data_IF_584054168859
#
_entry.id   IF_584054168859
#
_cell.length_a   1.000
_cell.length_b   1.000
_cell.length_c   1.000
_cell.angle_alpha   90.00
_cell.angle_beta   90.00
_cell.angle_gamma   90.00
#
_symmetry.space_group_name_H-M   'P 1'
#
loop_
_entity.id
_entity.type
_entity.pdbx_description
1 polymer ?
#
# COMPACT_ATOMS: atom_id res chain seq x y z
N UNK A 1 16.84 16.82 -13.93
CA UNK A 1 16.84 17.36 -12.15
C UNK A 1 15.51 17.79 -11.76
N UNK A 2 15.15 18.74 -12.79
CA UNK A 2 13.57 19.84 -12.58
C UNK A 2 12.10 18.85 -11.87
N UNK A 3 12.41 17.76 -12.78
CA UNK A 3 11.19 16.74 -12.87
C UNK A 3 11.06 15.90 -11.34
N UNK A 4 12.09 15.88 -11.27
CA UNK A 4 12.08 14.92 -10.09
C UNK A 4 11.90 15.33 -8.64
N UNK A 5 12.22 16.89 -8.81
CA UNK A 5 12.11 17.84 -7.82
C UNK A 5 10.27 18.16 -7.47
N UNK A 6 9.86 18.21 -8.70
CA UNK A 6 8.26 18.67 -8.93
C UNK A 6 7.44 16.92 -7.85
N UNK A 7 8.15 16.08 -8.50
CA UNK A 7 7.67 14.84 -7.57
C UNK A 7 7.50 14.31 -6.38
N UNK A 8 9.10 15.04 -6.08
CA UNK A 8 9.21 14.74 -4.08
C UNK A 8 8.25 15.71 -3.77
N UNK A 9 8.00 16.83 -3.96
CA UNK A 9 6.90 18.04 -3.34
C UNK A 9 6.01 17.47 -3.49
N UNK A 10 5.35 16.92 -4.49
CA UNK A 10 3.99 15.87 -4.39
C UNK A 10 3.78 15.07 -2.99
N UNK A 11 4.63 14.28 -2.91
CA UNK A 11 4.79 13.02 -1.52
C UNK A 11 5.10 13.65 -0.88
N UNK A 12 5.71 15.18 -0.51
CA UNK A 12 5.88 15.55 0.69
C UNK A 12 4.54 16.18 1.36
N UNK A 13 3.95 17.06 0.25
CA UNK A 13 2.30 17.86 0.44
C UNK A 13 1.44 16.39 1.52
N UNK A 14 1.48 15.11 1.06
CA UNK A 14 0.62 14.25 0.93
C UNK A 14 0.50 13.65 2.57
N UNK A 15 2.36 13.75 3.27
CA UNK A 15 2.43 13.85 4.36
C UNK A 15 1.80 14.89 5.48
N UNK A 16 1.88 15.95 5.11
CA UNK A 16 1.41 17.09 5.76
C UNK A 16 -0.29 16.92 5.97
N UNK A 17 -1.04 16.25 5.53
CA UNK A 17 -2.49 16.01 5.27
C UNK A 17 -2.80 14.97 6.36
N UNK A 18 -1.79 13.40 6.75
CA UNK A 18 -2.31 13.06 7.76
C UNK A 18 -2.21 13.38 9.26
N UNK A 19 -1.78 13.88 9.76
CA UNK A 19 -1.64 14.34 11.20
C UNK A 19 -2.60 15.27 12.25
N UNK A 20 -3.28 15.58 11.74
CA UNK A 20 -4.48 15.98 12.36
C UNK A 20 -5.87 15.33 12.42
N UNK A 21 -5.58 15.07 13.89
CA UNK A 21 -7.33 14.08 13.91
C UNK A 21 -7.53 12.69 14.57
N UNK A 22 -7.50 12.45 15.59
CA UNK A 22 -7.82 11.47 16.08
C UNK A 22 -7.79 12.04 17.92
N UNK A 23 -9.06 12.59 18.41
CA UNK A 23 -9.87 12.75 19.80
C UNK A 23 -10.45 11.21 19.53
N UNK A 24 -10.46 10.41 20.39
CA UNK A 24 -11.21 9.53 20.58
C UNK A 24 -11.30 10.10 21.76
N UNK A 25 -13.46 9.60 22.01
CA UNK A 25 -14.36 9.58 23.28
C UNK A 25 -13.91 9.05 23.95
N UNK A 26 -13.58 8.71 25.53
CA UNK A 26 -13.87 7.76 26.43
C UNK A 26 -15.05 7.26 26.54
N UNK A 27 -14.85 6.09 27.32
CA UNK A 27 -16.29 4.89 27.07
C UNK A 27 -16.63 5.57 28.82
N UNK A 28 -17.93 5.43 28.59
CA UNK A 28 -18.48 5.51 30.47
C UNK A 28 -18.35 4.75 30.76
N UNK A 29 -17.98 3.97 31.94
CA UNK A 29 -18.06 2.74 33.11
C UNK A 29 -19.64 2.31 33.24
N UNK A 30 -19.77 1.04 33.37
CA UNK A 30 -21.19 0.46 33.93
C UNK A 30 -20.95 -1.12 34.91
N UNK A 31 -21.12 -0.60 35.63
CA UNK A 31 -20.72 -1.85 36.71
C UNK A 31 -21.65 -3.11 36.47
N UNK A 32 -20.53 -4.51 37.29
CA UNK A 32 -20.84 -5.20 38.04
C UNK A 32 -21.60 -7.00 37.03
N UNK A 33 -20.65 -7.57 37.38
CA UNK A 33 -21.07 -9.26 38.03
C UNK A 33 -19.87 -9.82 37.56
N UNK A 34 -18.84 -10.39 39.03
CA UNK A 34 -18.27 -11.18 38.69
C UNK A 34 -18.51 -12.84 38.36
N UNK A 35 -18.03 -13.04 37.06
CA UNK A 35 -17.88 -14.60 36.96
C UNK A 35 -17.12 -14.64 36.04
N UNK A 36 -15.60 -15.40 37.38
CA UNK A 36 -14.21 -16.18 36.76
C UNK A 36 -14.57 -17.34 36.45
N UNK A 37 -14.33 -16.97 34.82
CA UNK A 37 -13.65 -17.87 34.25
C UNK A 37 -12.68 -18.27 34.09
N UNK A 38 -11.76 -18.64 34.33
CA UNK A 38 -10.52 -19.08 33.95
C UNK A 38 -10.04 -19.14 32.76
N UNK A 39 -10.06 -18.02 32.04
CA UNK A 39 -9.26 -18.01 30.43
C UNK A 39 -8.25 -17.91 30.55
N UNK A 40 -7.33 -18.99 29.67
CA UNK A 40 -5.90 -18.81 29.57
C UNK A 40 -5.92 -17.35 29.16
N UNK A 41 -4.49 -17.12 29.65
CA UNK A 41 -3.60 -15.46 29.26
C UNK A 41 -3.59 -15.24 27.89
N UNK A 42 -4.04 -15.05 26.78
CA UNK A 42 -4.42 -14.27 25.70
C UNK A 42 -3.58 -13.30 25.75
N UNK A 43 -2.25 -13.29 26.06
CA UNK A 43 -1.34 -12.02 25.85
C UNK A 43 -2.34 -11.02 24.51
N UNK A 44 -2.78 -9.52 25.53
CA UNK A 44 -3.32 -8.69 24.20
C UNK A 44 -1.92 -8.31 23.42
N UNK A 45 -2.25 -9.03 21.75
CA UNK A 45 -1.71 -9.04 21.14
C UNK A 45 -1.04 -7.65 20.74
N UNK A 46 -0.59 -6.41 20.76
CA UNK A 46 -1.11 -5.22 20.12
C UNK A 46 -1.26 -5.25 18.66
N UNK A 47 -2.06 -4.67 18.65
CA UNK A 47 -2.69 -4.24 16.93
C UNK A 47 -1.68 -3.08 16.46
N UNK A 48 -1.70 -3.50 15.24
CA UNK A 48 -0.53 -2.93 14.59
C UNK A 48 -1.41 -2.31 13.24
N UNK A 49 -1.08 -1.19 12.99
CA UNK A 49 -1.88 -0.67 11.64
C UNK A 49 -0.71 -0.18 11.04
N UNK A 50 -0.67 0.47 9.91
CA UNK A 50 0.59 1.16 8.81
C UNK A 50 -0.22 1.80 7.88
N UNK A 51 0.22 3.22 7.27
CA UNK A 51 -0.03 3.85 6.30
C UNK A 51 1.52 3.64 5.44
N UNK A 52 1.21 3.61 4.40
CA UNK A 52 2.25 3.18 3.06
C UNK A 52 2.13 4.32 1.80
N UNK A 53 2.72 4.46 1.42
CA UNK A 53 3.05 5.62 0.14
C UNK A 53 3.66 5.13 -0.74
N UNK A 54 3.54 5.48 -1.85
CA UNK A 54 4.15 4.36 -3.21
C UNK A 54 4.53 5.45 -4.17
N UNK A 55 5.66 5.45 -4.85
CA UNK A 55 5.24 6.58 -6.04
C UNK A 55 6.17 5.23 -7.14
N UNK A 56 5.52 5.13 -7.70
CA UNK A 56 6.35 3.92 -9.04
C UNK A 56 6.25 4.69 -10.61
N UNK A 57 7.48 4.44 -11.21
CA UNK A 57 7.52 4.97 -12.25
C UNK A 57 7.05 3.55 -13.24
N UNK A 58 6.37 4.05 -14.22
CA UNK A 58 6.34 3.27 -15.31
C UNK A 58 7.49 1.87 -15.84
N UNK A 59 7.34 1.01 -15.94
CA UNK A 59 8.58 0.58 -16.64
C UNK A 59 7.74 -0.40 -17.91
N UNK A 60 8.66 -0.79 -19.41
CA UNK A 60 8.50 -0.89 -20.45
C UNK A 60 7.80 -0.41 -21.49
N UNK A 61 7.54 -0.70 -22.64
CA UNK A 61 7.24 0.37 -24.08
C UNK A 61 6.04 0.40 -23.45
N UNK A 62 5.54 1.57 -24.39
CA UNK A 62 4.27 1.72 -24.81
C UNK A 62 3.44 2.14 -23.68
N UNK A 63 3.95 2.13 -22.33
CA UNK A 63 2.84 2.45 -21.21
C UNK A 63 3.76 3.07 -19.89
N UNK A 64 3.65 4.28 -20.34
CA UNK A 64 3.70 5.40 -19.39
C UNK A 64 3.02 5.96 -18.33
N UNK A 65 2.86 4.90 -17.42
CA UNK A 65 1.71 4.94 -16.34
C UNK A 65 2.34 5.15 -15.08
N UNK A 66 2.78 6.17 -14.24
CA UNK A 66 3.50 6.44 -13.39
C UNK A 66 2.50 6.14 -12.05
N UNK A 67 2.65 5.59 -10.75
CA UNK A 67 1.38 5.75 -9.74
C UNK A 67 1.85 6.32 -8.38
N UNK A 68 0.90 6.94 -8.02
CA UNK A 68 1.05 7.34 -6.70
C UNK A 68 -0.20 6.26 -5.56
N UNK A 69 0.35 5.59 -4.80
CA UNK A 69 -0.53 4.92 -3.74
C UNK A 69 -0.72 5.48 -2.34
N UNK A 70 -1.69 5.34 -2.25
CA UNK A 70 -1.65 4.96 -0.39
C UNK A 70 -2.44 4.02 0.03
N UNK A 71 -1.77 3.20 1.04
CA UNK A 71 -2.39 2.02 1.60
C UNK A 71 -2.49 2.28 2.69
N UNK A 72 -3.54 1.74 3.48
CA UNK A 72 -3.90 1.65 5.36
C UNK A 72 -4.22 -0.26 5.02
N UNK A 73 -3.01 -0.47 5.96
CA UNK A 73 -3.07 -1.85 6.22
C UNK A 73 -2.98 -2.15 7.83
N UNK A 74 -4.22 -2.96 7.88
CA UNK A 74 -4.27 -3.62 9.98
C UNK A 74 -3.00 -5.33 9.78
N UNK A 75 -2.41 -5.41 10.39
CA UNK A 75 -2.49 -6.76 11.02
C UNK A 75 -3.10 -7.54 11.65
N UNK A 76 -3.55 -8.80 11.75
CA UNK A 76 -4.42 -9.37 12.18
C UNK A 76 -4.10 -10.82 12.08
N UNK A 77 -3.04 -11.42 11.73
CA UNK A 77 -2.19 -12.08 12.32
C UNK A 77 -1.14 -12.21 12.26
N UNK A 78 0.04 -12.97 13.07
CA UNK A 78 1.14 -13.06 13.23
C UNK A 78 1.81 -14.46 13.03
N UNK A 79 3.09 -15.03 12.47
CA UNK A 79 3.32 -16.53 12.80
C UNK A 79 4.96 -16.47 12.49
N UNK A 80 6.03 -16.78 13.33
CA UNK A 80 6.88 -17.23 13.17
C UNK A 80 7.57 -16.28 12.23
N UNK A 81 7.89 -14.73 12.32
CA UNK A 81 8.32 -13.95 11.50
C UNK A 81 7.56 -13.89 10.02
N UNK A 82 6.27 -14.25 10.25
CA UNK A 82 5.56 -13.76 8.78
C UNK A 82 4.55 -13.07 9.08
N UNK A 83 4.18 -11.93 8.71
CA UNK A 83 2.74 -11.51 9.47
C UNK A 83 1.74 -11.13 8.08
N UNK A 84 0.10 -11.29 8.57
CA UNK A 84 -0.44 -11.09 7.16
C UNK A 84 -1.65 -9.95 7.56
N UNK A 85 -1.71 -9.16 6.62
CA UNK A 85 -2.12 -7.60 7.21
C UNK A 85 -3.51 -7.70 5.32
N UNK A 86 -4.58 -6.71 6.21
CA UNK A 86 -5.77 -6.41 4.80
C UNK A 86 -5.46 -4.50 5.25
N UNK A 87 -6.06 -4.57 4.25
CA UNK A 87 -6.44 -2.96 4.01
C UNK A 87 -7.00 -2.49 3.10
N UNK A 88 -7.07 -1.25 2.72
CA UNK A 88 -7.48 -0.41 1.49
C UNK A 88 -6.47 0.42 1.03
N UNK A 89 -6.58 0.75 -0.20
CA UNK A 89 -5.71 1.25 -1.27
C UNK A 89 -6.02 1.79 -1.78
N UNK A 90 -6.13 3.44 -2.06
CA UNK A 90 -6.19 4.03 -2.98
C UNK A 90 -5.66 4.47 -3.84
N UNK A 91 -5.32 4.36 -5.38
CA UNK A 91 -3.98 4.35 -6.37
C UNK A 91 -4.24 5.57 -7.11
N UNK A 92 -3.53 6.48 -7.77
CA UNK A 92 -4.05 7.61 -8.56
C UNK A 92 -2.99 7.13 -9.74
N UNK A 93 -3.61 7.02 -11.05
CA UNK A 93 -2.45 6.38 -12.28
C UNK A 93 -2.61 7.78 -13.08
N UNK A 94 -1.24 8.11 -13.73
CA UNK A 94 -0.99 9.38 -14.14
C UNK A 94 -0.37 9.03 -15.61
N UNK A 95 -0.93 8.87 -16.56
CA UNK A 95 0.31 8.87 -18.29
C UNK A 95 -0.79 8.51 -18.91
N UNK A 96 0.03 7.37 -20.45
CA UNK A 96 -0.54 7.13 -21.24
C UNK A 96 0.05 5.42 -21.68
N UNK A 97 -0.73 4.79 -22.38
CA UNK A 97 -0.42 3.95 -23.16
C UNK A 97 -0.83 4.58 -24.63
N UNK A 98 0.09 3.14 -25.40
CA UNK A 98 0.10 2.46 -27.13
C UNK A 98 -0.61 1.88 -26.73
N UNK A 99 -1.22 1.96 -27.93
CA UNK A 99 -2.03 -0.04 -28.47
C UNK A 99 -0.57 -0.36 -29.65
N UNK A 100 -0.59 -1.33 -29.85
CA UNK A 100 0.85 -2.01 -30.26
C UNK A 100 0.54 -1.90 -32.13
N UNK A 101 -1.09 -1.62 -32.64
CA UNK A 101 -0.81 -1.35 -34.04
C UNK A 101 -1.02 0.38 -34.44
N UNK A 102 -1.24 0.95 -33.48
CA UNK A 102 -1.01 2.50 -33.32
C UNK A 102 -0.02 2.73 -32.40
N UNK A 103 1.21 2.72 -32.72
CA UNK A 103 2.21 3.26 -31.48
C UNK A 103 2.61 4.42 -30.99
N UNK A 104 2.23 5.13 -32.74
CA UNK A 104 2.23 7.00 -32.07
C UNK A 104 1.14 7.48 -31.37
N UNK A 105 -0.02 6.97 -30.89
CA UNK A 105 -1.76 7.44 -30.82
C UNK A 105 -1.48 7.16 -29.16
N UNK A 106 -0.95 7.94 -28.41
CA UNK A 106 -1.10 7.87 -26.76
C UNK A 106 -2.19 7.92 -26.55
N UNK A 107 -3.21 7.31 -25.52
CA UNK A 107 -4.34 7.22 -24.95
C UNK A 107 -3.96 7.98 -23.76
N UNK A 108 -4.79 8.69 -23.35
CA UNK A 108 -4.69 8.95 -21.97
C UNK A 108 -5.19 8.17 -20.53
N UNK A 109 -4.54 7.54 -19.99
CA UNK A 109 -5.09 6.33 -19.44
C UNK A 109 -4.59 6.65 -17.75
N UNK A 110 -4.93 8.33 -17.39
CA UNK A 110 -5.17 8.71 -15.81
C UNK A 110 -6.29 8.11 -15.23
N UNK A 111 -6.15 8.01 -13.99
CA UNK A 111 -7.45 7.33 -13.06
C UNK A 111 -7.20 7.53 -11.80
N UNK A 112 -8.12 7.72 -11.25
CA UNK A 112 -8.25 7.29 -9.64
C UNK A 112 -9.26 5.73 -9.35
N UNK A 113 -8.54 4.73 -8.59
CA UNK A 113 -8.49 3.87 -8.29
C UNK A 113 -8.93 3.34 -6.96
N UNK A 114 -9.76 2.47 -6.46
CA UNK A 114 -9.56 1.56 -4.74
C UNK A 114 -10.21 0.44 -4.55
N UNK A 115 -9.67 0.23 -3.42
CA UNK A 115 -10.05 -1.36 -3.30
C UNK A 115 -9.21 -2.05 -2.05
N UNK A 116 -10.26 -3.09 -1.74
CA UNK A 116 -9.20 -3.92 -0.84
C UNK A 116 -7.83 -4.25 -1.18
N UNK A 117 -6.79 -4.65 -0.31
CA UNK A 117 -5.75 -5.20 -0.57
C UNK A 117 -5.81 -5.88 0.86
N UNK A 118 -4.60 -6.65 0.40
CA UNK A 118 -3.85 -8.06 1.13
C UNK A 118 -2.45 -7.97 1.11
N UNK A 119 -1.77 -7.90 1.82
CA UNK A 119 -0.35 -7.88 1.94
C UNK A 119 0.20 -9.10 3.25
N UNK A 120 1.34 -10.05 3.08
CA UNK A 120 2.36 -10.74 3.45
C UNK A 120 3.27 -9.89 3.78
N UNK A 121 3.68 -10.15 4.64
CA UNK A 121 5.33 -9.58 4.99
C UNK A 121 5.66 -10.25 5.78
N UNK A 122 7.67 -11.08 5.38
CA UNK A 122 8.05 -11.80 6.07
C UNK A 122 9.45 -10.72 6.54
N UNK A 123 9.06 -10.95 8.12
CA UNK A 123 10.07 -9.82 9.27
C UNK A 123 11.57 -11.01 9.35
N UNK A 124 12.77 -10.27 9.51
CA UNK A 124 14.04 -10.51 9.95
C UNK A 124 14.63 -9.61 10.79
N UNK A 125 14.49 -9.64 12.25
CA UNK A 125 15.60 -8.50 13.21
C UNK A 125 16.52 -8.38 12.41
N UNK A 126 16.95 -7.00 12.79
CA UNK A 126 18.50 -6.91 12.34
C UNK A 126 18.91 -5.99 13.81
N UNK A 127 18.79 -6.53 14.95
CA UNK A 127 19.22 -6.23 16.16
C UNK A 127 17.59 -5.38 16.84
N UNK A 128 18.22 -4.61 17.86
CA UNK A 128 16.78 -3.68 18.20
C UNK A 128 16.25 -3.21 17.63
N UNK A 129 16.50 -2.24 17.25
CA UNK A 129 16.00 -1.09 15.89
C UNK A 129 15.85 -1.35 14.49
N UNK A 130 16.56 -2.39 14.05
CA UNK A 130 16.50 -2.37 12.77
C UNK A 130 15.70 -4.00 12.14
N UNK A 131 14.72 -3.80 11.19
CA UNK A 131 14.17 -4.93 10.44
C UNK A 131 14.51 -5.18 8.96
N UNK A 132 14.75 -6.09 8.52
CA UNK A 132 14.95 -6.28 6.92
C UNK A 132 13.33 -7.16 6.81
N UNK A 133 12.66 -7.02 5.70
CA UNK A 133 11.43 -7.55 5.60
C UNK A 133 10.80 -7.59 3.98
N UNK A 134 10.51 -8.61 3.67
CA UNK A 134 9.67 -8.91 1.80
C UNK A 134 9.00 -8.77 1.93
N UNK A 135 8.01 -7.98 1.11
CA UNK A 135 6.57 -7.64 0.89
C UNK A 135 5.68 -8.56 -0.05
N UNK A 136 4.77 -8.93 0.04
CA UNK A 136 4.27 -9.15 -0.93
C UNK A 136 2.59 -8.37 -1.03
N UNK A 137 1.95 -8.09 -2.20
CA UNK A 137 0.71 -7.59 -2.15
C UNK A 137 -0.07 -7.70 -2.89
N UNK A 138 -1.68 -8.32 -2.87
CA UNK A 138 -2.00 -8.34 -3.47
C UNK A 138 -3.44 -7.44 -3.35
N UNK A 139 -4.35 -7.10 -4.67
CA UNK A 139 -5.56 -6.45 -4.62
C UNK A 139 -6.26 -6.06 -6.02
N UNK A 140 -7.31 -5.78 -5.36
CA UNK A 140 -8.38 -5.29 -6.73
C UNK A 140 -8.61 -3.89 -6.71
N UNK A 141 -8.67 -3.19 -7.47
CA UNK A 141 -9.03 -1.40 -7.85
C UNK A 141 -10.58 -1.42 -8.37
N UNK A 142 -11.23 -0.54 -8.35
CA UNK A 142 -12.04 -0.23 -8.66
C UNK A 142 -11.82 1.58 -9.38
N UNK A 143 -11.68 1.86 -10.64
CA UNK A 143 -11.26 2.76 -11.17
C UNK A 143 -12.66 3.76 -11.14
N UNK A 144 -12.26 4.90 -10.99
CA UNK A 144 -13.69 6.07 -11.93
C UNK A 144 -13.58 6.34 -13.40
N UNK A 145 -12.69 5.43 -13.65
CA UNK A 145 -12.74 5.56 -15.54
C UNK A 145 -12.02 4.11 -16.10
N UNK A 146 -12.10 4.18 -17.46
CA UNK A 146 -11.91 2.78 -18.19
C UNK A 146 -10.34 2.99 -18.14
N UNK A 147 -9.53 2.05 -17.35
CA UNK A 147 -8.42 2.25 -17.34
C UNK A 147 -7.81 1.22 -17.19
N UNK A 148 -6.47 0.87 -18.03
CA UNK A 148 -6.12 1.75 -19.09
C UNK A 148 -6.92 2.03 -20.29
N UNK A 149 -7.13 2.92 -20.98
CA UNK A 149 -7.67 3.23 -22.17
C UNK A 149 -8.12 2.20 -22.76
N UNK A 150 -9.12 2.04 -23.20
CA UNK A 150 -10.20 1.23 -24.00
C UNK A 150 -9.74 -0.22 -23.36
N UNK A 151 -9.90 -0.85 -21.83
CA UNK A 151 -9.94 -1.48 -20.97
C UNK A 151 -10.90 -2.07 -20.35
N UNK A 152 -11.38 -2.18 -18.82
CA UNK A 152 -12.02 -1.97 -17.70
C UNK A 152 -11.69 -1.20 -16.84
N UNK A 153 -12.73 -1.00 -16.28
CA UNK A 153 -12.55 -0.05 -14.47
C UNK A 153 -12.32 -0.55 -13.69
N UNK A 154 -11.74 -1.62 -13.72
CA UNK A 154 -10.98 -2.44 -12.59
C UNK A 154 -9.61 -3.02 -13.46
N UNK A 155 -8.89 -3.31 -12.04
CA UNK A 155 -7.62 -3.99 -12.37
C UNK A 155 -7.49 -4.81 -10.97
N UNK A 156 -6.64 -5.94 -11.35
CA UNK A 156 -6.01 -6.87 -10.01
C UNK A 156 -4.49 -6.18 -10.42
N UNK A 157 -4.34 -5.57 -8.93
CA UNK A 157 -3.19 -5.28 -8.78
C UNK A 157 -2.15 -6.30 -7.84
N UNK A 158 -0.21 -6.43 -8.00
CA UNK A 158 0.30 -6.87 -6.88
C UNK A 158 1.56 -5.92 -7.09
N UNK A 159 1.74 -6.06 -5.90
CA UNK A 159 3.60 -4.94 -5.39
C UNK A 159 4.57 -6.60 -4.80
N UNK A 160 5.56 -6.18 -4.62
CA UNK A 160 6.16 -7.49 -4.14
C UNK A 160 7.75 -6.64 -4.19
N UNK A 161 8.88 -6.74 -2.75
CA UNK A 161 9.91 -6.37 -2.56
C UNK A 161 10.21 -5.71 -1.39
N UNK A 162 11.89 -5.66 -1.48
CA UNK A 162 12.24 -5.52 0.14
C UNK A 162 11.87 -4.14 0.63
N UNK A 163 12.02 -4.24 1.93
CA UNK A 163 11.20 -3.27 3.06
C UNK A 163 12.55 -2.91 4.02
N UNK A 164 13.03 -2.03 4.64
CA UNK A 164 13.96 -1.58 6.08
C UNK A 164 13.12 -0.87 6.66
N UNK A 165 13.28 -1.13 7.88
CA UNK A 165 12.07 -0.88 8.78
C UNK A 165 13.15 0.24 10.21
N UNK A 166 13.10 0.91 10.67
CA UNK A 166 13.53 1.60 11.84
C UNK A 166 12.76 1.80 12.78
N UNK A 167 12.80 1.33 13.72
CA UNK A 167 11.78 1.49 15.08
C UNK A 167 12.12 2.37 16.11
N UNK A 168 11.33 3.67 16.19
CA UNK A 168 11.49 4.48 17.29
C UNK A 168 11.46 3.94 18.48
N UNK A 169 10.30 3.46 18.69
CA UNK A 169 10.36 3.05 19.76
C UNK A 169 9.73 1.66 19.63
N UNK A 170 9.23 0.80 21.00
CA UNK A 170 8.57 -0.07 20.63
C UNK A 170 6.77 0.01 19.94
N UNK A 171 5.94 1.16 20.19
CA UNK A 171 4.92 1.47 19.04
C UNK A 171 4.96 1.98 18.10
N UNK A 172 5.95 2.99 17.43
CA UNK A 172 6.27 3.51 16.06
C UNK A 172 7.48 3.01 15.49
N UNK A 173 7.24 2.96 14.10
CA UNK A 173 8.52 2.77 13.53
C UNK A 173 8.41 3.40 11.65
N UNK A 174 9.23 3.58 11.33
CA UNK A 174 9.45 4.01 9.85
C UNK A 174 10.31 3.02 9.03
N UNK A 175 9.69 3.00 7.82
CA UNK A 175 9.93 2.45 6.45
C UNK A 175 10.53 2.76 5.60
N UNK A 176 11.03 2.20 5.01
CA UNK A 176 11.59 2.25 3.41
C UNK A 176 11.02 0.97 2.53
N UNK A 177 10.74 0.80 1.47
CA UNK A 177 10.85 -0.10 0.31
C UNK A 177 11.45 0.23 -1.22
N UNK A 178 12.01 -0.88 -1.76
CA UNK A 178 11.87 -0.85 -3.14
C UNK A 178 10.90 -1.81 -4.04
N UNK A 179 10.05 -1.62 -4.54
CA UNK A 179 8.56 -2.24 -5.00
C UNK A 179 8.33 -2.37 -6.65
N UNK A 180 8.47 -3.59 -7.31
CA UNK A 180 8.14 -3.75 -8.39
C UNK A 180 6.35 -4.23 -8.09
N UNK A 181 5.24 -3.84 -9.06
CA UNK A 181 4.40 -3.36 -8.77
C UNK A 181 3.59 -3.71 -10.71
N UNK A 182 2.60 -4.60 -10.35
CA UNK A 182 1.53 -5.11 -11.76
C UNK A 182 0.28 -4.36 -11.43
N UNK A 183 -0.31 -4.04 -12.84
CA UNK A 183 -1.91 -3.68 -12.67
C UNK A 183 -1.95 -4.84 -13.79
N UNK A 184 -3.46 -5.53 -13.57
CA UNK A 184 -4.26 -6.55 -14.97
C UNK A 184 -5.50 -6.33 -14.33
N UNK A 185 -6.18 -6.91 -15.94
CA UNK A 185 -7.27 -7.10 -15.72
C UNK A 185 -7.87 -8.26 -15.82
N UNK A 186 -7.20 -9.41 -15.59
CA UNK A 186 -6.99 -10.94 -14.97
C UNK A 186 -6.68 -11.35 -16.67
N UNK A 187 -6.72 -11.05 -17.70
CA UNK A 187 -6.59 -11.38 -19.21
C UNK A 187 -7.92 -11.82 -19.78
N UNK A 188 -8.85 -10.81 -19.32
CA UNK A 188 -10.22 -10.76 -19.86
C UNK A 188 -10.13 -9.32 -20.81
N UNK A 189 -10.71 -10.09 -22.19
CA UNK A 189 -10.67 -8.99 -23.10
C UNK A 189 -9.00 -8.06 -23.48
N UNK A 190 -8.63 -6.89 -24.26
CA UNK A 190 -7.44 -5.96 -24.18
C UNK A 190 -7.24 -6.19 -22.80
N UNK A 191 -5.99 -6.77 -22.41
CA UNK A 191 -5.29 -6.42 -21.20
C UNK A 191 -4.01 -5.82 -21.63
N UNK A 192 -3.67 -4.42 -22.04
CA UNK A 192 -2.23 -4.09 -21.47
C UNK A 192 -1.57 -3.85 -20.28
N UNK A 193 -2.19 -4.76 -19.11
CA UNK A 193 -1.38 -4.92 -18.26
C UNK A 193 0.16 -3.83 -18.33
N UNK A 194 0.22 -3.29 -17.04
CA UNK A 194 1.38 -2.41 -16.97
C UNK A 194 2.14 -2.91 -15.08
N UNK A 195 3.60 -2.04 -15.89
CA UNK A 195 4.52 -2.19 -14.77
C UNK A 195 4.76 -1.06 -14.35
N UNK A 196 5.44 -1.17 -13.00
CA UNK A 196 6.18 -0.01 -12.54
C UNK A 196 7.48 -0.39 -11.46
N UNK A 197 8.11 0.52 -10.86
CA UNK A 197 8.92 0.13 -9.99
C UNK A 197 9.54 1.64 -9.61
N UNK A 198 9.35 1.29 -7.91
CA UNK A 198 9.71 2.58 -7.01
C UNK A 198 9.86 2.29 -5.85
N UNK A 199 9.76 3.37 -4.81
CA UNK A 199 9.84 3.43 -3.90
C UNK A 199 8.47 3.56 -2.81
N UNK A 200 8.61 3.35 -1.49
CA UNK A 200 7.58 3.21 -0.79
C UNK A 200 8.01 3.59 0.45
N UNK A 201 6.84 4.49 1.55
CA UNK A 201 7.36 4.90 2.49
C UNK A 201 6.41 4.62 3.54
N UNK A 202 6.69 4.03 4.68
CA UNK A 202 5.81 3.33 5.31
C UNK A 202 5.53 4.01 7.26
N UNK A 203 4.50 3.94 7.68
CA UNK A 203 4.69 4.25 9.33
C UNK A 203 4.12 3.72 9.85
N UNK A 204 4.52 2.59 10.61
CA UNK A 204 3.64 1.84 11.60
C UNK A 204 3.20 2.14 13.02
N UNK A 205 2.31 1.88 13.63
CA UNK A 205 2.10 2.63 14.56
C UNK A 205 1.06 1.19 15.17
N UNK A 206 1.42 0.70 16.81
CA UNK A 206 0.72 -0.57 17.64
C UNK A 206 0.09 0.48 18.46
N UNK A 207 -1.13 0.07 18.81
CA UNK A 207 -2.30 0.29 19.71
C UNK A 207 -2.51 -0.61 20.74
#
# INVERSE_FOLDING_TARGET
>A
MTLFKAKMTALAAVLALGAAGTAAAAPAEADGHTMQMHMGDSAVQDKKAEIQMDYLEHRGERRYIDLYNLHVFRQYKEMHGMSLHWGLTVSRAVGSWAEKDTPDVRLDSSAVGAGPAYMVRWTKPLGSKWEASFDATGGVLVYNDVHPAHTRNYGLMWRIGPRVTYKFNEKSALSVAYLGHHVSNGQRTKNPGYNGIGLSIGYRYSY
#
